data_IF_611794697913
#
_entry.id   IF_611794697913
#
_cell.length_a   1.000
_cell.length_b   1.000
_cell.length_c   1.000
_cell.angle_alpha   90.00
_cell.angle_beta   90.00
_cell.angle_gamma   90.00
#
_symmetry.space_group_name_H-M   'P 1'
#
loop_
_entity.id
_entity.type
_entity.pdbx_description
1 polymer ?
#
# COMPACT_ATOMS: atom_id res chain seq x y z
N UNK A 1 -11.58 0.33 5.53
CA UNK A 1 -11.30 -0.41 4.39
C UNK A 1 -12.13 -0.40 3.80
N UNK A 2 -11.92 0.44 2.10
CA UNK A 2 -13.01 0.30 0.92
C UNK A 2 -12.16 -0.34 0.10
N UNK A 3 -12.91 -0.82 -1.30
CA UNK A 3 -12.46 -1.79 -2.46
C UNK A 3 -11.18 -1.00 -2.89
N UNK A 4 -10.97 -0.03 -3.14
CA UNK A 4 -9.85 0.78 -3.72
C UNK A 4 -9.05 0.78 -2.76
N UNK A 5 -8.80 0.61 -1.21
CA UNK A 5 -7.55 0.16 -0.21
C UNK A 5 -7.40 -1.25 -0.67
N UNK A 6 -8.19 -2.05 -0.94
CA UNK A 6 -8.21 -3.71 -1.26
C UNK A 6 -7.26 -3.69 -2.98
N UNK A 7 -7.75 -3.02 -3.67
CA UNK A 7 -6.93 -3.35 -4.75
C UNK A 7 -6.15 -2.58 -4.72
N UNK A 8 -5.10 -0.74 -4.11
CA UNK A 8 -3.85 -0.54 -4.02
C UNK A 8 -3.31 -2.12 -3.30
N UNK A 9 -3.96 -2.52 -2.21
CA UNK A 9 -3.18 -3.60 -1.86
C UNK A 9 -2.61 -4.27 -2.31
N UNK A 10 -3.45 -4.99 -3.44
CA UNK A 10 -3.07 -5.97 -4.14
C UNK A 10 -2.19 -5.88 -5.04
N UNK A 11 -2.06 -4.78 -5.95
CA UNK A 11 -1.45 -3.80 -7.01
C UNK A 11 0.44 -3.91 -6.56
N UNK A 12 0.09 -3.20 -4.78
CA UNK A 12 1.55 -3.75 -3.76
C UNK A 12 1.82 -5.00 -4.25
N UNK A 13 1.05 -6.29 -3.60
CA UNK A 13 1.52 -7.59 -3.64
C UNK A 13 2.04 -8.09 -5.02
N UNK A 14 1.48 -7.49 -6.23
CA UNK A 14 1.90 -8.00 -7.64
C UNK A 14 3.24 -7.21 -8.31
N UNK A 15 3.52 -6.13 -7.24
CA UNK A 15 5.28 -5.01 -7.89
C UNK A 15 5.59 -4.90 -6.25
N UNK A 16 6.05 -5.86 -5.78
CA UNK A 16 7.15 -5.15 -4.58
C UNK A 16 7.76 -4.02 -4.82
N UNK A 17 8.19 -3.57 -3.97
CA UNK A 17 8.86 -2.26 -3.59
C UNK A 17 8.51 -1.20 -4.98
N UNK A 18 7.49 -1.11 -5.27
CA UNK A 18 6.80 0.02 -6.29
C UNK A 18 6.80 1.13 -5.16
N UNK A 19 7.11 2.99 -6.10
CA UNK A 19 7.36 3.84 -5.45
C UNK A 19 5.62 4.36 -5.57
N UNK A 20 5.49 5.22 -4.51
CA UNK A 20 3.95 5.93 -4.39
C UNK A 20 3.34 6.33 -5.93
N UNK A 21 4.53 7.19 -6.31
CA UNK A 21 4.16 8.21 -7.59
C UNK A 21 3.64 7.04 -8.75
N UNK A 22 4.27 5.90 -9.13
CA UNK A 22 4.08 4.94 -10.18
C UNK A 22 2.64 4.16 -9.70
N UNK A 23 2.60 3.76 -8.12
CA UNK A 23 1.30 3.33 -7.88
C UNK A 23 0.15 4.23 -8.49
N UNK A 24 -0.02 5.43 -8.16
CA UNK A 24 -0.60 6.44 -8.19
C UNK A 24 -0.99 6.65 -9.90
N UNK A 25 0.11 6.33 -10.55
CA UNK A 25 0.22 6.86 -11.75
C UNK A 25 -0.56 5.82 -12.73
N UNK A 26 0.12 4.23 -12.36
CA UNK A 26 -0.58 2.98 -12.61
C UNK A 26 -2.36 2.71 -12.39
N UNK A 27 -2.38 3.18 -11.35
CA UNK A 27 -4.14 3.31 -10.87
C UNK A 27 -4.94 4.86 -11.22
N UNK A 28 -4.55 5.24 -11.81
CA UNK A 28 -4.92 6.92 -12.51
C UNK A 28 -5.66 7.44 -11.17
N UNK A 29 -4.56 7.30 -9.65
CA UNK A 29 -5.22 8.28 -8.83
C UNK A 29 -4.49 9.09 -8.83
N UNK A 30 -4.91 10.61 -8.14
CA UNK A 30 -4.38 11.87 -7.31
C UNK A 30 -3.33 11.08 -6.41
N UNK A 31 -2.32 11.73 -5.93
CA UNK A 31 -0.96 11.97 -5.20
C UNK A 31 -2.27 12.19 -3.67
N UNK A 32 -3.27 12.50 -3.90
CA UNK A 32 -3.87 12.79 -2.33
C UNK A 32 -4.43 11.68 -1.80
N UNK A 33 -5.22 10.95 -2.97
CA UNK A 33 -6.14 9.86 -2.32
C UNK A 33 -5.10 8.40 -2.31
N UNK A 34 -4.22 8.55 -3.53
CA UNK A 34 -2.88 7.42 -3.25
C UNK A 34 -1.82 7.47 -1.89
N UNK A 35 -2.02 8.65 -1.41
CA UNK A 35 -1.52 8.82 0.24
C UNK A 35 -2.64 8.18 1.18
N UNK A 36 -3.93 8.71 1.17
CA UNK A 36 -4.57 8.72 2.03
C UNK A 36 -4.91 6.59 2.22
N UNK A 37 -4.60 5.97 0.99
CA UNK A 37 -4.95 4.57 0.91
C UNK A 37 -4.06 4.36 1.42
N UNK A 38 -2.55 4.29 0.67
CA UNK A 38 -1.36 3.97 1.80
C UNK A 38 -1.58 4.06 3.43
N UNK A 39 -1.59 5.54 3.86
CA UNK A 39 -1.52 5.90 5.17
C UNK A 39 -3.02 4.84 5.55
N UNK A 40 -3.82 4.45 5.17
CA UNK A 40 -4.77 3.42 5.86
C UNK A 40 -4.52 1.97 5.72
N UNK A 41 -3.79 1.42 4.76
CA UNK A 41 -3.30 0.53 4.40
C UNK A 41 -1.67 0.29 5.70
N UNK A 42 -1.64 1.61 5.89
CA UNK A 42 0.36 1.34 6.77
C UNK A 42 0.05 0.87 8.22
N UNK A 43 1.07 0.93 8.97
CA UNK A 43 1.09 0.51 10.77
C UNK A 43 0.41 1.99 11.14
N UNK A 44 0.64 3.20 10.43
CA UNK A 44 0.55 4.52 11.28
C UNK A 44 0.27 5.56 9.91
N UNK A 45 -1.24 5.86 10.38
CA UNK A 45 -2.39 6.84 9.67
C UNK A 45 -1.18 8.26 9.83
N UNK A 46 -1.68 8.96 8.84
CA UNK A 46 -1.17 10.72 9.05
C UNK A 46 -1.76 11.15 10.58
N UNK A 47 -1.60 11.77 11.37
CA UNK A 47 -1.53 11.78 12.82
C UNK A 47 -1.58 10.54 13.61
N UNK A 48 -0.36 9.72 12.99
CA UNK A 48 -0.38 9.05 14.93
C UNK A 48 -1.78 8.00 14.80
N UNK A 49 -2.92 7.97 14.38
CA UNK A 49 -3.10 7.24 14.46
C UNK A 49 -3.19 5.46 13.95
N UNK A 50 -4.04 4.64 14.67
CA UNK A 50 -3.45 2.91 13.98
C UNK A 50 -4.24 2.96 12.72
N UNK A 51 -3.22 2.37 11.65
CA UNK A 51 -3.75 1.97 10.61
C UNK A 51 -4.06 0.55 10.35
N UNK A 52 -4.04 0.06 8.79
CA UNK A 52 -4.24 -1.75 9.15
C UNK A 52 -3.04 -2.28 9.77
N UNK A 53 -2.27 -1.90 8.90
CA UNK A 53 -0.56 -2.49 9.19
C UNK A 53 -0.52 -3.70 8.14
N UNK A 54 -1.03 -3.55 7.03
CA UNK A 54 -0.75 -4.55 5.75
C UNK A 54 0.60 -3.52 5.14
N UNK A 55 0.71 -2.57 4.75
CA UNK A 55 1.68 -2.10 3.93
C UNK A 55 2.53 -1.67 4.89
N UNK A 56 3.92 -1.67 4.06
CA UNK A 56 5.52 -1.04 5.09
C UNK A 56 5.63 0.58 4.28
N UNK A 57 5.64 1.73 4.47
CA UNK A 57 6.19 2.99 3.12
C UNK A 57 7.28 3.14 3.74
N UNK A 58 8.10 3.17 3.17
CA UNK A 58 9.73 3.54 3.42
C UNK A 58 10.33 4.57 2.65
N UNK A 59 10.78 5.65 2.90
CA UNK A 59 11.27 6.24 2.03
C UNK A 59 12.48 5.52 0.89
N UNK A 60 12.53 6.11 -0.22
CA UNK A 60 13.45 5.53 -0.99
C UNK A 60 15.21 5.80 -0.67
N UNK A 61 15.45 4.74 -0.89
CA UNK A 61 17.23 4.77 -0.84
C UNK A 61 17.84 5.73 -1.71
N UNK A 62 17.31 5.77 -2.91
CA UNK A 62 17.73 6.64 -3.86
C UNK A 62 17.31 7.92 -4.05
N UNK A 63 16.20 8.34 -3.60
CA UNK A 63 15.63 9.76 -3.31
C UNK A 63 14.78 9.67 -2.34
N UNK A 64 14.67 9.94 -1.52
CA UNK A 64 13.75 10.10 -0.06
C UNK A 64 12.85 10.85 0.02
N UNK A 65 12.76 12.20 -1.24
CA UNK A 65 11.19 12.32 -1.36
C UNK A 65 10.40 11.50 -2.08
N UNK A 66 10.86 10.18 -2.22
CA UNK A 66 9.89 9.02 -2.71
C UNK A 66 9.38 8.56 -1.94
N UNK A 67 8.41 7.29 -1.92
CA UNK A 67 8.37 6.50 -0.79
C UNK A 67 8.18 5.19 -1.82
N UNK A 68 9.01 3.88 -1.46
CA UNK A 68 8.81 2.85 -1.87
C UNK A 68 7.49 1.78 -0.21
N UNK A 69 6.80 0.80 -1.64
CA UNK A 69 5.93 0.36 -1.29
C UNK A 69 5.68 -1.46 -0.83
N UNK A 70 5.36 -1.88 -0.03
CA UNK A 70 5.56 -3.34 -0.04
C UNK A 70 4.79 -3.76 1.50
N UNK A 71 4.36 -5.30 1.45
CA UNK A 71 3.98 -5.83 2.13
C UNK A 71 4.14 -5.96 3.38
N UNK A 72 3.69 -5.92 4.36
CA UNK A 72 3.79 -6.51 6.01
C UNK A 72 3.79 -7.85 6.25
N UNK A 73 4.82 -8.76 7.03
CA UNK A 73 4.04 -10.06 7.10
C UNK A 73 2.37 -10.36 7.56
N UNK A 74 1.88 -9.29 8.17
CA UNK A 74 0.26 -9.00 7.99
C UNK A 74 -0.32 -9.36 7.10
N UNK A 75 0.01 -8.21 6.03
CA UNK A 75 -0.51 -8.25 4.60
C UNK A 75 -0.23 -9.13 3.42
N UNK A 76 0.90 -9.67 3.78
CA UNK A 76 1.12 -11.11 2.84
C UNK A 76 0.40 -11.96 3.47
N UNK A 77 -0.34 -12.39 4.95
CA UNK A 77 -0.74 -13.32 5.23
C UNK A 77 -2.56 -13.38 5.07
N UNK A 78 -3.02 -11.67 4.74
CA UNK A 78 -3.93 -11.14 4.34
C UNK A 78 -4.21 -11.59 2.97
N UNK A 79 -3.49 -10.80 2.10
CA UNK A 79 -3.31 -11.17 0.62
C UNK A 79 -3.58 -13.32 0.13
N UNK A 80 -2.59 -13.64 0.76
CA UNK A 80 -2.74 -15.35 0.43
C UNK A 80 -3.76 -15.85 1.22
N UNK A 81 -4.70 -15.40 1.99
CA UNK A 81 -6.06 -15.42 2.63
C UNK A 81 -7.10 -15.07 1.58
N UNK A 82 -7.16 -13.93 0.82
CA UNK A 82 -7.72 -13.64 -0.34
C UNK A 82 -7.64 -14.55 -1.60
N UNK A 83 -6.53 -14.75 -2.04
CA UNK A 83 -6.61 -15.25 -3.03
C UNK A 83 -7.08 -17.07 -3.15
N UNK A 84 -6.54 -17.62 -1.88
CA UNK A 84 -7.55 -19.00 -1.72
C UNK A 84 -8.76 -18.83 -1.54
N UNK A 85 -9.81 -17.58 -1.90
CA UNK A 85 -11.15 -17.42 -1.67
C UNK A 85 -11.45 -17.28 -3.40
N UNK A 86 -10.77 -16.45 -4.17
CA UNK A 86 -10.87 -16.41 -5.42
C UNK A 86 -10.57 -17.63 -6.41
N UNK A 87 -9.71 -18.45 -6.08
CA UNK A 87 -9.52 -19.44 -6.51
C UNK A 87 -10.50 -20.66 -6.63
#
# INVERSE_FOLDING_TARGET
MTVENLMVLLKVAQNPDIRQSDLAKDMEMSPSVSSRNIAELSEVKLHGQPGLGFLDSRPDIMDRRHKQLSLTKDGEKFVSRLEAVVD
#
